data_IF_486852093918
#
_entry.id   IF_486852093918
#
_cell.length_a   1.000
_cell.length_b   1.000
_cell.length_c   1.000
_cell.angle_alpha   90.00
_cell.angle_beta   90.00
_cell.angle_gamma   90.00
#
_symmetry.space_group_name_H-M   'P 1'
#
loop_
_entity.id
_entity.type
_entity.pdbx_description
1 polymer ?
#
# COMPACT_ATOMS: atom_id res chain seq x y z
N UNK A 1 89.11 3.97 -3.79
CA UNK A 1 89.00 3.72 -5.00
C UNK A 1 87.19 3.25 -4.93
N UNK A 2 86.17 3.27 -4.40
CA UNK A 2 85.17 2.41 -3.78
C UNK A 2 84.00 3.04 -5.02
N UNK A 3 83.18 3.35 -6.05
CA UNK A 3 82.07 3.00 -6.52
C UNK A 3 80.80 2.56 -5.85
N UNK A 4 80.04 3.66 -5.60
CA UNK A 4 78.54 3.15 -4.80
C UNK A 4 77.74 3.25 -6.49
N UNK A 5 77.03 2.10 -6.46
CA UNK A 5 76.11 2.15 -7.73
C UNK A 5 74.49 2.35 -6.80
N UNK A 6 73.96 3.35 -7.20
CA UNK A 6 72.82 3.72 -6.39
C UNK A 6 71.40 2.83 -7.73
N UNK A 7 71.02 1.99 -6.77
CA UNK A 7 69.79 1.38 -7.73
C UNK A 7 68.00 2.40 -7.36
N UNK A 8 68.20 2.98 -7.97
CA UNK A 8 66.80 3.73 -8.18
C UNK A 8 65.86 2.85 -8.23
N UNK A 9 64.59 2.07 -7.36
CA UNK A 9 63.11 1.44 -7.96
C UNK A 9 62.68 2.26 -7.78
N UNK A 10 62.00 2.28 -9.01
CA UNK A 10 60.92 2.87 -9.46
C UNK A 10 59.56 2.23 -8.85
N UNK A 11 59.16 2.48 -7.79
CA UNK A 11 57.69 1.69 -7.08
C UNK A 11 56.67 2.46 -7.99
N UNK A 12 55.98 1.78 -9.21
CA UNK A 12 54.22 2.06 -9.35
C UNK A 12 53.24 2.42 -8.56
N UNK A 13 53.24 2.85 -8.03
CA UNK A 13 51.84 3.31 -7.12
C UNK A 13 50.59 3.19 -8.31
N UNK A 14 50.05 2.24 -8.87
CA UNK A 14 48.78 1.63 -9.35
C UNK A 14 47.87 2.40 -8.60
N UNK A 15 47.21 3.64 -8.65
CA UNK A 15 46.03 3.99 -8.24
C UNK A 15 44.74 3.32 -8.33
N UNK A 16 44.44 2.87 -7.70
CA UNK A 16 43.19 1.73 -7.77
C UNK A 16 42.32 3.70 -7.57
N UNK A 17 41.93 3.94 -8.48
CA UNK A 17 40.62 4.64 -8.54
C UNK A 17 39.68 3.98 -8.31
N UNK A 18 39.32 4.02 -6.60
CA UNK A 18 37.89 3.76 -6.19
C UNK A 18 36.88 4.81 -6.92
N UNK A 19 36.42 4.84 -8.18
CA UNK A 19 34.76 5.55 -8.75
C UNK A 19 33.81 5.47 -7.06
N UNK A 20 34.07 6.30 -6.61
CA UNK A 20 33.26 6.86 -5.28
C UNK A 20 31.42 6.94 -6.32
N UNK A 21 30.32 5.52 -6.88
CA UNK A 21 29.16 5.86 -7.21
C UNK A 21 28.92 6.71 -6.18
N UNK A 22 28.05 7.81 -6.59
CA UNK A 22 27.53 9.37 -6.17
C UNK A 22 26.44 8.53 -5.90
N UNK A 23 26.08 8.19 -4.16
CA UNK A 23 24.98 7.52 -3.39
C UNK A 23 23.47 8.27 -3.96
N UNK A 24 22.80 7.32 -5.10
CA UNK A 24 21.54 7.42 -5.28
C UNK A 24 20.43 8.36 -4.03
N UNK A 25 19.92 9.39 -3.97
CA UNK A 25 18.89 9.84 -2.86
C UNK A 25 17.54 10.12 -3.43
N UNK A 26 16.63 9.40 -2.96
CA UNK A 26 15.17 8.97 -3.23
C UNK A 26 14.24 9.57 -2.54
N UNK A 27 12.77 10.27 -2.80
CA UNK A 27 12.39 10.38 -1.93
C UNK A 27 10.94 9.41 -2.01
N UNK A 28 10.46 9.16 -0.96
CA UNK A 28 9.03 8.34 -0.96
C UNK A 28 7.95 8.63 0.06
N UNK A 29 6.44 8.82 -0.54
CA UNK A 29 5.13 8.88 0.51
C UNK A 29 4.84 7.49 0.40
N UNK A 30 4.53 7.45 1.88
CA UNK A 30 3.73 6.37 2.01
C UNK A 30 2.27 6.80 3.20
N UNK A 31 1.55 5.80 3.83
CA UNK A 31 0.45 6.08 4.47
C UNK A 31 1.23 5.39 5.77
N UNK A 32 -0.04 5.70 6.90
CA UNK A 32 0.90 5.34 8.21
C UNK A 32 1.67 3.80 8.35
N UNK A 33 2.50 4.69 9.42
CA UNK A 33 3.69 3.33 9.07
C UNK A 33 3.45 2.19 9.72
N UNK A 34 2.26 1.65 10.15
CA UNK A 34 1.40 0.50 10.79
C UNK A 34 0.79 0.00 9.81
N UNK A 35 0.78 0.76 8.68
CA UNK A 35 -0.29 0.23 7.57
C UNK A 35 0.68 -0.77 7.00
N UNK A 36 -0.05 -1.95 6.13
CA UNK A 36 0.90 -2.18 5.16
C UNK A 36 1.97 -1.61 4.04
N UNK A 37 1.16 -0.24 3.28
CA UNK A 37 2.12 0.55 2.55
C UNK A 37 3.25 0.97 3.38
N UNK A 38 2.84 1.29 4.38
CA UNK A 38 3.92 1.75 5.63
C UNK A 38 5.21 0.81 5.75
N UNK A 39 4.73 -0.36 6.32
CA UNK A 39 5.39 -1.33 6.13
C UNK A 39 6.48 -1.44 4.76
N UNK A 40 5.90 -1.69 3.39
CA UNK A 40 6.27 -2.08 2.45
C UNK A 40 7.30 -1.06 1.82
N UNK A 41 7.24 0.25 2.24
CA UNK A 41 8.26 1.35 1.67
C UNK A 41 9.24 1.49 2.65
N UNK A 42 8.82 1.30 3.89
CA UNK A 42 10.39 1.06 5.16
C UNK A 42 11.18 0.05 4.40
N UNK A 43 10.82 -1.45 4.73
CA UNK A 43 11.44 -2.33 3.89
C UNK A 43 11.92 -2.33 3.07
N UNK A 44 11.43 -1.62 1.55
CA UNK A 44 11.77 -1.26 0.65
C UNK A 44 13.19 0.18 1.02
N UNK A 45 13.21 0.93 1.37
CA UNK A 45 14.56 1.89 2.22
C UNK A 45 15.19 1.10 2.94
N UNK A 46 15.14 -0.16 3.02
CA UNK A 46 16.32 -0.97 3.91
C UNK A 46 17.26 -2.31 2.97
N UNK A 47 15.91 -2.53 2.26
CA UNK A 47 16.47 -3.15 1.14
C UNK A 47 17.54 -2.71 0.15
N UNK A 48 16.57 -1.45 -0.58
CA UNK A 48 17.34 -0.62 -1.38
C UNK A 48 19.01 -0.19 -0.83
N UNK A 49 18.90 -0.05 0.69
CA UNK A 49 19.97 0.57 1.36
C UNK A 49 21.63 -0.97 1.58
N UNK A 50 20.76 -2.00 1.78
CA UNK A 50 20.93 -2.95 2.24
C UNK A 50 21.91 -3.62 0.68
N UNK A 51 21.32 -3.40 -0.24
CA UNK A 51 21.78 -3.50 -1.84
C UNK A 51 22.30 -2.67 -2.59
N UNK A 52 22.70 -1.38 -1.35
CA UNK A 52 23.47 -0.35 -2.18
C UNK A 52 23.06 0.12 -3.16
N UNK A 53 21.99 0.24 -3.41
CA UNK A 53 20.97 0.65 -4.57
C UNK A 53 20.73 2.04 -4.43
N UNK A 54 20.08 2.48 -3.22
CA UNK A 54 19.37 4.23 -3.08
C UNK A 54 19.10 4.35 -1.19
N UNK A 55 19.93 5.63 -0.96
CA UNK A 55 19.32 6.05 -0.02
C UNK A 55 17.74 6.89 -0.47
N UNK A 56 16.69 6.36 0.52
CA UNK A 56 15.48 6.55 0.23
C UNK A 56 14.89 7.41 1.64
N UNK A 57 14.78 8.57 1.32
CA UNK A 57 14.08 9.40 2.52
C UNK A 57 12.36 9.21 2.72
N UNK A 58 11.43 8.67 3.25
CA UNK A 58 10.81 8.11 3.86
C UNK A 58 9.84 8.87 4.45
N UNK A 59 8.48 9.52 3.49
CA UNK A 59 7.19 10.77 4.65
C UNK A 59 6.12 9.58 4.69
N UNK A 60 5.89 9.39 6.14
CA UNK A 60 5.03 8.60 6.09
C UNK A 60 3.77 9.52 6.78
N UNK A 61 2.38 8.49 6.78
CA UNK A 61 1.32 9.53 7.11
C UNK A 61 0.85 10.32 5.74
N UNK A 62 0.79 10.12 4.54
CA UNK A 62 0.38 11.07 3.22
C UNK A 62 -0.54 10.20 2.84
N UNK A 63 -1.94 11.19 2.37
CA UNK A 63 -2.75 9.84 1.57
C UNK A 63 -2.35 10.12 0.59
N UNK A 64 -2.59 8.63 -0.20
CA UNK A 64 -2.19 8.20 -0.80
C UNK A 64 -2.36 8.52 -2.52
N UNK A 65 -3.82 9.12 -2.51
CA UNK A 65 -4.11 9.79 -3.31
C UNK A 65 -3.41 11.12 -3.73
N UNK A 66 -2.81 11.65 -2.76
CA UNK A 66 -1.97 12.98 -3.25
C UNK A 66 -0.03 12.51 -3.17
N UNK A 67 0.18 11.29 -3.64
CA UNK A 67 1.30 10.60 -3.46
C UNK A 67 1.00 10.23 -4.68
N UNK A 68 0.51 9.76 -5.15
CA UNK A 68 0.41 8.98 -6.90
C UNK A 68 0.41 10.38 -7.50
N UNK A 69 -0.47 11.28 -7.37
CA UNK A 69 -0.44 12.84 -7.74
C UNK A 69 1.11 13.10 -7.72
N UNK A 70 1.72 13.65 -6.80
CA UNK A 70 3.00 14.14 -6.68
C UNK A 70 4.14 13.04 -7.59
N UNK A 71 4.03 11.66 -7.29
CA UNK A 71 5.07 10.91 -8.19
C UNK A 71 4.85 11.33 -10.14
N UNK A 72 3.37 11.29 -10.21
CA UNK A 72 3.22 11.25 -11.35
C UNK A 72 3.57 12.82 -12.00
N UNK A 73 3.51 13.85 -10.74
CA UNK A 73 4.06 15.17 -11.48
C UNK A 73 5.74 15.14 -10.91
N UNK A 74 6.54 14.44 -10.75
CA UNK A 74 7.87 14.07 -10.44
C UNK A 74 8.00 14.70 -9.25
N UNK A 75 7.14 15.06 -7.97
CA UNK A 75 7.55 15.84 -6.97
C UNK A 75 7.87 15.16 -5.56
N UNK A 76 7.86 13.50 -5.83
CA UNK A 76 8.14 12.42 -5.22
C UNK A 76 8.84 11.41 -6.16
N UNK A 77 9.25 10.47 -5.47
CA UNK A 77 10.63 9.48 -6.98
C UNK A 77 9.53 8.26 -6.34
N UNK A 78 9.13 8.23 -5.33
CA UNK A 78 8.20 6.59 -4.83
C UNK A 78 6.99 7.19 -4.19
N UNK A 79 6.06 6.06 -4.36
CA UNK A 79 4.90 6.34 -3.71
C UNK A 79 4.24 4.90 -3.44
N UNK A 80 3.46 4.43 -2.40
CA UNK A 80 2.76 3.48 -2.26
C UNK A 80 1.23 3.78 -3.03
N UNK A 81 0.82 3.10 -3.17
CA UNK A 81 -0.29 3.05 -4.54
C UNK A 81 -1.31 2.06 -4.32
N UNK A 82 -2.06 1.87 -3.92
CA UNK A 82 -3.57 1.43 -4.52
C UNK A 82 -3.65 1.39 -6.03
N UNK A 83 -3.91 0.40 -6.68
CA UNK A 83 -3.85 0.26 -7.98
C UNK A 83 -5.04 0.71 -8.78
N UNK A 84 -6.00 1.23 -8.02
CA UNK A 84 -7.81 1.98 -8.34
C UNK A 84 -7.08 3.39 -8.22
N UNK A 85 -5.80 3.81 -7.39
CA UNK A 85 -5.47 5.17 -7.95
C UNK A 85 -5.14 5.99 -9.30
N UNK A 86 -4.27 4.89 -10.05
CA UNK A 86 -4.05 5.74 -11.36
C UNK A 86 -5.48 5.71 -12.73
N UNK A 87 -6.23 4.43 -12.17
CA UNK A 87 -7.35 4.55 -12.74
C UNK A 87 -8.65 5.60 -12.69
N UNK A 88 -8.88 6.00 -11.92
CA UNK A 88 -9.53 6.75 -11.18
C UNK A 88 -9.14 8.13 -11.46
N UNK A 89 -8.00 8.52 -11.43
CA UNK A 89 -6.63 9.54 -12.50
C UNK A 89 -6.88 9.78 -13.68
N UNK A 90 -6.85 8.62 -14.78
CA UNK A 90 -6.89 8.54 -15.90
C UNK A 90 -8.65 8.87 -16.56
N UNK A 91 -9.72 8.55 -15.93
CA UNK A 91 -10.95 8.83 -15.83
C UNK A 91 -11.37 10.61 -15.13
N UNK A 92 -10.53 11.18 -14.28
CA UNK A 92 -10.88 12.38 -13.71
C UNK A 92 -11.85 12.49 -13.19
N UNK A 93 -12.12 10.93 -12.13
CA UNK A 93 -13.27 10.76 -11.20
C UNK A 93 -12.46 10.84 -9.66
N UNK A 94 -13.97 10.70 -8.43
CA UNK A 94 -13.51 10.89 -7.55
C UNK A 94 -12.74 11.90 -7.30
N UNK A 95 -11.92 11.59 -6.06
CA UNK A 95 -10.98 12.88 -5.53
C UNK A 95 -10.21 13.17 -6.76
N UNK A 96 -9.57 12.80 -8.05
CA UNK A 96 -9.51 13.46 -9.08
C UNK A 96 -10.31 14.45 -10.11
N UNK A 97 -11.79 14.74 -9.94
CA UNK A 97 -12.65 14.84 -10.28
C UNK A 97 -12.14 16.67 -11.00
N UNK A 98 -11.26 16.89 -10.16
CA UNK A 98 -11.12 18.74 -10.48
C UNK A 98 -9.42 18.81 -11.91
N UNK A 99 -9.10 17.61 -11.59
CA UNK A 99 -7.85 17.69 -12.99
C UNK A 99 -8.27 17.67 -14.14
N UNK A 100 -9.87 17.35 -14.38
CA UNK A 100 -10.29 17.27 -15.78
C UNK A 100 -9.85 16.42 -16.71
N UNK A 101 -10.30 15.14 -17.91
CA UNK A 101 -10.21 14.30 -18.33
C UNK A 101 -8.79 13.98 -19.15
N UNK A 102 -8.65 15.54 -19.88
CA UNK A 102 -6.95 15.58 -20.26
C UNK A 102 -5.78 15.20 -19.25
N UNK A 103 -5.61 16.23 -18.32
CA UNK A 103 -5.05 16.12 -17.48
C UNK A 103 -5.06 14.93 -16.82
N UNK A 104 -6.24 14.43 -16.24
CA UNK A 104 -5.96 13.44 -15.97
C UNK A 104 -5.40 11.68 -15.92
N UNK A 105 -5.87 12.03 -17.47
CA UNK A 105 -5.29 11.27 -18.19
C UNK A 105 -3.75 11.18 -18.73
N UNK A 106 -3.04 12.28 -18.41
CA UNK A 106 -1.86 12.57 -18.94
C UNK A 106 -0.78 11.94 -17.79
N UNK A 107 -1.51 12.97 -16.12
CA UNK A 107 -1.31 12.01 -15.43
C UNK A 107 -0.70 11.05 -14.79
N UNK A 108 -2.05 10.17 -15.50
CA UNK A 108 -2.08 8.54 -14.89
C UNK A 108 -0.97 8.04 -16.14
N UNK A 109 -1.08 8.47 -17.14
CA UNK A 109 0.21 7.51 -18.07
C UNK A 109 1.71 7.99 -17.65
N UNK A 110 1.79 8.87 -16.13
CA UNK A 110 3.60 8.82 -16.15
C UNK A 110 3.50 8.41 -14.78
N UNK A 111 2.77 7.50 -14.62
CA UNK A 111 2.97 6.46 -13.13
C UNK A 111 3.21 4.84 -13.92
N UNK A 112 3.87 4.29 -13.49
CA UNK A 112 4.32 2.93 -13.06
C UNK A 112 4.69 2.41 -12.35
N UNK A 113 4.47 0.87 -12.30
CA UNK A 113 4.39 0.04 -10.82
C UNK A 113 5.80 -0.52 -10.88
N UNK A 114 6.57 -0.56 -9.76
CA UNK A 114 7.92 -1.31 -9.48
C UNK A 114 7.34 -2.93 -9.29
N UNK A 115 6.66 -2.91 -7.96
CA UNK A 115 5.95 -4.38 -7.60
C UNK A 115 4.46 -4.52 -7.14
N UNK A 116 3.78 -5.26 -6.66
CA UNK A 116 2.69 -5.46 -6.56
C UNK A 116 2.54 -5.98 -4.86
N UNK A 117 1.49 -5.62 -4.03
CA UNK A 117 0.86 -6.61 -2.65
C UNK A 117 -0.14 -6.37 -2.49
N UNK A 118 -0.97 -6.99 -1.67
CA UNK A 118 -2.15 -6.97 -0.93
C UNK A 118 -2.25 -5.83 -0.09
N UNK A 119 -2.68 -5.13 -0.31
CA UNK A 119 -2.56 -3.94 0.73
C UNK A 119 -2.95 -3.68 2.22
N UNK A 120 -4.89 -4.07 1.85
CA UNK A 120 -5.44 -4.37 2.99
C UNK A 120 -6.84 -5.43 2.26
N UNK A 121 -7.95 -5.42 3.67
CA UNK A 121 -9.00 -5.97 3.64
C UNK A 121 -9.61 -4.85 4.31
N UNK A 122 -11.09 -4.40 3.74
CA UNK A 122 -11.90 -3.14 4.25
C UNK A 122 -13.22 -4.30 5.28
N UNK A 123 -13.16 -3.76 6.75
CA UNK A 123 -14.36 -3.74 7.51
C UNK A 123 -14.29 -2.96 8.51
N UNK A 124 -15.74 -3.68 9.34
CA UNK A 124 -16.39 -2.16 10.59
C UNK A 124 -15.47 -3.14 11.90
N UNK A 125 -14.77 -2.15 12.42
CA UNK A 125 -14.29 -2.64 14.11
C UNK A 125 -14.31 -1.43 15.04
N UNK A 126 -14.73 -1.69 16.44
CA UNK A 126 -14.58 -0.76 16.91
C UNK A 126 -14.09 -1.22 18.47
N UNK A 127 -13.92 -0.60 19.44
CA UNK A 127 -13.69 -1.28 20.83
C UNK A 127 -14.56 -1.45 21.74
N UNK A 128 -14.73 -2.28 22.17
CA UNK A 128 -15.64 -3.10 23.32
C UNK A 128 -16.51 -2.12 23.71
N UNK A 129 -16.00 -1.66 24.34
CA UNK A 129 -16.52 -0.29 25.41
C UNK A 129 -17.02 0.44 24.62
N UNK A 130 -17.34 0.73 23.06
CA UNK A 130 -18.19 1.65 22.37
C UNK A 130 -19.45 1.14 22.05
N UNK A 131 -20.16 0.13 23.06
CA UNK A 131 -21.31 -0.02 22.66
C UNK A 131 -21.58 -0.29 20.78
N UNK A 132 -20.68 -0.30 20.11
CA UNK A 132 -21.04 -1.21 18.84
C UNK A 132 -20.95 -2.59 18.60
N UNK A 133 -22.32 -3.44 18.33
CA UNK A 133 -22.48 -4.50 18.09
C UNK A 133 -22.78 -5.28 16.53
N UNK A 134 -22.16 -4.54 15.73
CA UNK A 134 -22.05 -5.12 14.41
C UNK A 134 -22.35 -3.78 13.49
N UNK A 135 -22.75 -4.29 12.14
CA UNK A 135 -22.93 -3.34 10.99
C UNK A 135 -24.09 -2.73 11.16
N UNK A 136 -25.28 -3.33 12.26
CA UNK A 136 -26.40 -2.46 12.70
C UNK A 136 -26.22 -1.58 13.84
N UNK A 137 -25.69 -1.57 14.54
CA UNK A 137 -25.30 -1.07 15.99
C UNK A 137 -24.48 0.32 15.18
N UNK A 138 -24.27 0.72 14.00
CA UNK A 138 -23.38 2.05 13.57
C UNK A 138 -24.56 2.92 13.42
N UNK A 139 -25.77 3.27 13.16
CA UNK A 139 -26.57 4.17 13.66
C UNK A 139 -27.04 4.86 14.36
N UNK A 140 -26.46 6.24 13.48
CA UNK A 140 -26.35 7.59 14.52
C UNK A 140 -24.49 7.84 15.11
N UNK A 141 -23.79 6.82 15.12
CA UNK A 141 -22.36 6.57 15.27
C UNK A 141 -21.46 7.60 14.91
N UNK A 142 -20.82 7.89 15.32
CA UNK A 142 -19.29 8.70 14.56
C UNK A 142 -18.15 7.72 14.08
N UNK A 143 -17.93 7.74 12.68
CA UNK A 143 -17.31 6.70 11.94
C UNK A 143 -16.28 7.26 11.52
N UNK A 144 -14.88 6.52 11.92
CA UNK A 144 -13.76 7.25 11.47
C UNK A 144 -13.47 6.03 10.34
N UNK A 145 -13.69 6.74 8.87
CA UNK A 145 -13.88 6.17 7.68
C UNK A 145 -12.80 6.50 6.79
N UNK A 146 -11.58 7.25 7.32
CA UNK A 146 -10.53 7.25 6.29
C UNK A 146 -10.21 8.83 6.06
N UNK A 147 -8.97 9.09 5.30
CA UNK A 147 -8.80 10.73 5.25
C UNK A 147 -9.92 11.06 4.37
N UNK A 148 -10.20 12.90 4.15
CA UNK A 148 -11.07 13.29 3.68
C UNK A 148 -11.66 13.29 2.09
N UNK A 149 -10.80 12.36 1.81
CA UNK A 149 -10.65 12.20 0.22
C UNK A 149 -9.80 10.87 0.35
N UNK A 150 -10.01 10.48 -1.14
CA UNK A 150 -9.63 8.80 -1.49
C UNK A 150 -9.86 7.43 -1.51
N UNK A 151 -9.72 6.46 -2.01
CA UNK A 151 -9.93 5.22 -2.01
C UNK A 151 -11.00 4.72 -0.90
N UNK A 152 -9.98 4.84 0.14
CA UNK A 152 -10.58 4.82 1.96
C UNK A 152 -11.80 5.00 2.37
N UNK A 153 -12.00 6.41 1.86
CA UNK A 153 -13.15 7.21 2.04
C UNK A 153 -14.58 6.50 1.42
N UNK A 154 -14.23 6.27 0.12
CA UNK A 154 -15.31 5.99 -0.54
C UNK A 154 -15.56 4.47 -0.59
N UNK A 155 -14.92 3.95 -0.80
CA UNK A 155 -15.21 2.69 0.21
C UNK A 155 -15.69 2.09 1.32
N UNK A 156 -15.35 2.82 2.18
CA UNK A 156 -16.07 3.01 3.64
C UNK A 156 -17.62 3.62 3.35
N UNK A 157 -17.75 4.28 2.81
CA UNK A 157 -19.05 4.84 2.58
C UNK A 157 -19.78 3.69 1.52
N UNK A 158 -19.16 3.70 0.95
CA UNK A 158 -20.02 2.09 0.10
C UNK A 158 -20.56 0.48 0.84
N UNK A 159 -19.22 0.77 1.50
CA UNK A 159 -19.87 -1.11 2.53
C UNK A 159 -20.61 -0.34 3.47
N UNK A 160 -20.45 0.81 3.99
CA UNK A 160 -21.77 0.90 4.79
C UNK A 160 -23.43 1.28 4.44
N UNK A 161 -23.48 1.60 3.19
CA UNK A 161 -24.26 1.83 2.50
C UNK A 161 -24.83 0.43 2.51
N UNK A 162 -24.18 -0.37 1.27
CA UNK A 162 -24.39 -1.98 1.21
C UNK A 162 -25.02 -2.68 2.34
N UNK A 163 -24.37 -2.62 3.82
CA UNK A 163 -24.62 -3.06 4.47
C UNK A 163 -25.45 -2.65 5.27
N UNK A 164 -26.15 -1.52 4.99
CA UNK A 164 -27.17 -1.06 6.51
C UNK A 164 -28.17 -0.50 5.59
N UNK A 165 -27.51 0.53 4.31
CA UNK A 165 -28.69 1.11 3.55
C UNK A 165 -28.14 2.87 4.52
N UNK A 166 -27.64 2.78 5.43
CA UNK A 166 -27.34 3.94 5.80
C UNK A 166 -25.97 5.35 5.14
N UNK A 167 -26.31 6.47 4.84
CA UNK A 167 -25.69 7.39 4.34
C UNK A 167 -25.02 8.36 5.13
N UNK A 168 -24.28 8.79 5.17
CA UNK A 168 -23.08 9.63 6.02
C UNK A 168 -23.86 10.98 6.05
N UNK A 169 -24.07 12.17 7.18
CA UNK A 169 -24.71 13.04 7.53
C UNK A 169 -25.94 12.66 7.91
N UNK A 170 -26.73 11.48 7.08
CA UNK A 170 -27.89 12.06 7.58
C UNK A 170 -28.60 10.30 8.63
N UNK A 171 -27.48 8.97 8.22
CA UNK A 171 -27.61 7.92 9.28
C UNK A 171 -26.49 7.74 10.01
N UNK A 172 -24.95 8.35 9.77
CA UNK A 172 -23.94 7.99 10.73
C UNK A 172 -23.11 9.41 10.23
N UNK A 173 -22.50 10.18 11.05
CA UNK A 173 -21.68 11.32 11.27
C UNK A 173 -20.49 10.80 10.65
N UNK A 174 -19.46 10.81 9.91
CA UNK A 174 -17.88 10.87 9.28
C UNK A 174 -17.04 11.70 10.00
N UNK A 175 -16.15 11.05 10.49
CA UNK A 175 -14.67 11.79 11.18
C UNK A 175 -13.84 11.17 9.69
N UNK A 176 -13.02 12.27 10.02
CA UNK A 176 -12.09 12.25 8.54
C UNK A 176 -10.50 13.22 8.95
N UNK A 177 -9.97 12.10 8.88
CA UNK A 177 -8.13 12.39 9.27
C UNK A 177 -7.55 12.16 8.46
N UNK A 178 -6.31 12.75 8.71
CA UNK A 178 -5.05 12.38 7.50
C UNK A 178 -4.24 11.15 8.45
N UNK A 179 -3.83 10.07 7.44
CA UNK A 179 -3.50 8.74 8.02
C UNK A 179 -2.34 9.17 9.22
N UNK A 180 -1.41 9.82 9.25
CA UNK A 180 -0.96 10.27 10.36
C UNK A 180 -1.51 10.88 11.50
N UNK A 181 -2.58 10.73 11.46
CA UNK A 181 -3.60 11.03 12.76
C UNK A 181 -4.27 9.71 13.36
N UNK A 182 -4.48 8.63 12.57
CA UNK A 182 -5.24 7.60 12.36
C UNK A 182 -5.17 6.89 13.73
N UNK A 183 -4.01 6.43 14.37
CA UNK A 183 -3.86 6.05 15.68
C UNK A 183 -4.32 6.52 16.68
N UNK A 184 -4.25 8.27 16.66
CA UNK A 184 -4.55 8.97 17.36
C UNK A 184 -6.32 8.68 17.60
N UNK A 185 -6.93 9.09 16.41
CA UNK A 185 -8.22 9.23 16.33
C UNK A 185 -8.89 7.43 17.07
N UNK A 186 -8.50 6.38 16.63
CA UNK A 186 -8.66 5.57 17.25
C UNK A 186 -8.77 5.73 18.66
N UNK A 187 -7.77 6.27 19.15
CA UNK A 187 -7.48 5.99 20.91
C UNK A 187 -8.17 7.04 21.63
N UNK A 188 -8.88 8.30 20.94
CA UNK A 188 -8.63 9.36 22.27
C UNK A 188 -10.55 9.52 21.91
N UNK A 189 -11.27 8.30 21.55
CA UNK A 189 -12.96 8.40 21.64
C UNK A 189 -13.30 9.66 20.82
N UNK A 190 -12.70 9.59 19.47
CA UNK A 190 -13.10 10.77 18.41
C UNK A 190 -14.10 9.82 17.58
N UNK A 191 -13.88 9.08 17.33
CA UNK A 191 -14.47 8.06 16.96
C UNK A 191 -15.47 6.81 17.70
N UNK A 192 -16.24 6.60 17.39
CA UNK A 192 -17.18 5.14 18.36
C UNK A 192 -17.08 4.16 17.52
N UNK A 193 -16.72 3.85 15.96
CA UNK A 193 -16.10 3.12 15.51
C UNK A 193 -15.38 3.48 14.34
N UNK A 194 -14.73 2.26 13.46
CA UNK A 194 -13.94 2.68 12.42
C UNK A 194 -14.05 1.81 10.99
N UNK A 195 -14.42 1.81 9.74
CA UNK A 195 -14.46 1.42 8.72
C UNK A 195 -13.43 1.88 7.93
N UNK A 196 -12.38 0.85 8.23
CA UNK A 196 -11.25 1.27 7.64
C UNK A 196 -10.30 0.14 7.08
N UNK A 197 -9.60 0.16 5.24
CA UNK A 197 -8.57 -0.67 4.99
C UNK A 197 -7.52 -1.25 5.73
N UNK A 198 -7.83 -2.34 6.82
CA UNK A 198 -7.21 -3.55 7.67
C UNK A 198 -6.19 -4.69 6.74
N UNK A 199 -5.07 -4.58 7.26
CA UNK A 199 -4.04 -5.65 7.18
C UNK A 199 -4.32 -6.49 8.79
N UNK A 200 -4.17 -8.05 8.54
CA UNK A 200 -4.23 -8.54 9.41
C UNK A 200 -3.01 -9.66 10.11
N UNK A 201 -2.55 -9.11 11.32
CA UNK A 201 -2.95 -7.81 12.15
C UNK A 201 -2.76 -6.78 11.80
N UNK A 202 -3.22 -5.88 11.85
CA UNK A 202 -3.20 -4.19 11.44
C UNK A 202 -2.59 -3.70 12.78
N UNK A 203 -1.27 -3.01 12.80
CA UNK A 203 -0.52 -2.09 13.57
C UNK A 203 -1.08 -1.11 14.04
N UNK A 204 -2.19 -0.40 13.66
CA UNK A 204 -3.01 0.38 14.09
C UNK A 204 -4.21 -0.02 15.48
N UNK A 205 -4.31 -1.35 15.09
CA UNK A 205 -5.01 -1.81 15.72
C UNK A 205 -4.36 -3.03 16.89
N UNK A 206 -3.24 -3.32 16.74
CA UNK A 206 -2.33 -3.60 17.61
C UNK A 206 -2.03 -2.60 19.19
N UNK A 207 -1.56 -1.42 17.92
CA UNK A 207 -1.44 0.17 18.70
C UNK A 207 -2.51 0.81 19.64
N UNK A 208 -4.13 0.12 19.28
CA UNK A 208 -5.11 0.76 19.96
C UNK A 208 -5.10 -0.15 21.15
N UNK A 209 -4.91 -1.42 20.92
CA UNK A 209 -5.06 -2.71 22.34
C UNK A 209 -4.65 -1.82 23.42
N UNK A 210 -3.41 -1.18 23.83
CA UNK A 210 -3.50 -0.26 24.54
C UNK A 210 -4.50 0.19 25.59
N UNK A 211 -5.33 0.57 25.04
CA UNK A 211 -6.68 1.64 25.14
C UNK A 211 -7.94 0.64 25.63
N UNK A 212 -7.56 -0.56 25.10
CA UNK A 212 -8.43 -1.72 25.38
C UNK A 212 -8.77 -2.84 24.17
N UNK A 213 -9.60 -3.60 24.41
CA UNK A 213 -10.28 -5.15 23.55
C UNK A 213 -11.05 -4.41 22.36
N UNK A 214 -11.00 -4.53 21.15
CA UNK A 214 -12.04 -4.07 20.21
C UNK A 214 -12.06 -5.77 19.18
N UNK A 215 -13.39 -5.04 18.85
CA UNK A 215 -14.23 -6.49 18.04
C UNK A 215 -14.11 -6.58 16.80
N UNK A 216 -13.92 -6.58 15.76
CA UNK A 216 -13.99 -6.53 14.22
C UNK A 216 -15.28 -7.36 13.44
N UNK A 217 -16.06 -6.85 12.96
CA UNK A 217 -16.93 -7.65 12.28
C UNK A 217 -16.52 -7.94 10.30
N UNK A 218 -16.97 -9.22 10.29
CA UNK A 218 -16.90 -9.70 8.49
C UNK A 218 -17.98 -9.21 8.34
N UNK A 219 -18.02 -8.36 6.84
CA UNK A 219 -19.20 -8.59 6.31
C UNK A 219 -20.11 -10.15 5.89
N UNK A 220 -21.28 -9.63 6.34
CA UNK A 220 -22.06 -10.89 5.89
C UNK A 220 -22.44 -11.15 4.63
N UNK A 221 -22.55 -12.59 4.84
CA UNK A 221 -22.24 -13.49 3.55
C UNK A 221 -23.30 -13.25 2.62
N UNK A 222 -24.22 -12.70 3.04
CA UNK A 222 -25.52 -12.04 2.23
C UNK A 222 -24.83 -11.25 1.30
N UNK A 223 -24.22 -10.06 1.92
CA UNK A 223 -23.76 -8.94 1.51
C UNK A 223 -22.30 -8.91 0.41
N UNK A 224 -21.59 -9.84 0.84
CA UNK A 224 -20.59 -10.17 -0.15
C UNK A 224 -21.32 -10.82 -0.94
N UNK A 225 -22.14 -12.05 -1.20
CA UNK A 225 -22.57 -12.70 -2.70
C UNK A 225 -23.21 -11.66 -3.36
N UNK A 226 -23.42 -10.98 -3.19
CA UNK A 226 -24.62 -10.33 -4.02
C UNK A 226 -24.26 -9.12 -5.01
N UNK A 227 -24.58 -9.40 -5.95
CA UNK A 227 -24.52 -8.69 -7.22
C UNK A 227 -24.04 -7.03 -6.67
N UNK A 228 -24.10 -6.35 -5.88
CA UNK A 228 -23.63 -5.15 -5.66
C UNK A 228 -22.54 -5.23 -5.11
N UNK A 229 -22.38 -6.26 -4.13
CA UNK A 229 -20.60 -6.46 -3.78
C UNK A 229 -20.14 -6.70 -5.23
N UNK A 230 -20.53 -7.56 -5.90
CA UNK A 230 -19.52 -8.32 -7.47
C UNK A 230 -19.33 -7.53 -7.91
N UNK A 231 -19.73 -6.26 -7.83
CA UNK A 231 -19.94 -5.25 -8.84
C UNK A 231 -18.54 -4.05 -7.92
N UNK A 232 -18.47 -4.00 -7.11
CA UNK A 232 -16.89 -3.27 -6.46
C UNK A 232 -16.10 -4.33 -6.83
N UNK A 233 -15.82 -5.86 -6.65
CA UNK A 233 -14.64 -6.40 -6.85
C UNK A 233 -14.08 -6.24 -8.43
N UNK A 234 -14.91 -5.52 -9.26
CA UNK A 234 -15.03 -5.26 -10.64
C UNK A 234 -14.22 -4.09 -10.88
N UNK A 235 -13.48 -3.41 -9.89
CA UNK A 235 -12.85 -2.30 -9.81
C UNK A 235 -11.47 -2.63 -10.01
N UNK A 236 -10.98 -1.95 -10.55
CA UNK A 236 -9.03 -2.59 -10.75
C UNK A 236 -8.36 -2.43 -9.30
N UNK A 237 -7.66 -3.08 -9.03
CA UNK A 237 -7.21 -3.26 -8.00
C UNK A 237 -7.64 -3.60 -6.35
N UNK A 238 -9.46 -4.00 -7.10
CA UNK A 238 -10.23 -4.18 -5.85
C UNK A 238 -10.30 -5.70 -5.58
N UNK A 239 -10.43 -6.63 -4.84
CA UNK A 239 -10.02 -7.94 -4.83
C UNK A 239 -11.54 -8.45 -4.27
N UNK A 240 -12.88 -9.09 -4.44
CA UNK A 240 -13.72 -9.74 -3.02
C UNK A 240 -12.21 -10.79 -2.38
N UNK A 241 -12.61 -10.98 -0.77
CA UNK A 241 -11.25 -11.45 -0.19
C UNK A 241 -12.11 -11.67 0.83
N UNK A 242 -11.77 -13.26 1.05
CA UNK A 242 -12.21 -14.21 2.00
C UNK A 242 -10.83 -14.95 2.70
N UNK A 243 -10.82 -14.42 4.18
CA UNK A 243 -9.65 -14.98 5.12
C UNK A 243 -10.50 -15.81 6.19
N UNK A 244 -9.84 -16.85 6.34
CA UNK A 244 -9.59 -17.22 7.81
C UNK A 244 -9.53 -16.69 9.12
N UNK A 245 -10.36 -17.10 9.73
CA UNK A 245 -9.94 -15.94 11.21
C UNK A 245 -8.64 -16.25 11.83
N UNK A 246 -8.35 -17.96 11.73
CA UNK A 246 -7.36 -18.34 12.41
C UNK A 246 -6.62 -17.81 12.04
N UNK A 247 -6.03 -17.53 10.59
CA UNK A 247 -4.77 -17.33 9.91
C UNK A 247 -4.72 -15.45 9.72
N UNK A 248 -5.70 -14.65 11.07
CA UNK A 248 -5.63 -13.14 10.71
C UNK A 248 -4.57 -12.96 12.02
N UNK A 249 -3.82 -13.73 12.75
CA UNK A 249 -2.66 -13.19 13.86
C UNK A 249 -3.06 -12.87 14.75
N UNK A 250 -3.97 -12.43 15.46
CA UNK A 250 -4.48 -11.89 16.70
C UNK A 250 -4.40 -12.90 17.47
N UNK A 251 -3.49 -12.92 18.84
CA UNK A 251 -3.71 -13.32 19.89
C UNK A 251 -4.07 -13.02 21.36
N UNK A 252 -4.78 -12.12 21.35
CA UNK A 252 -5.32 -11.41 22.33
C UNK A 252 -6.16 -9.97 22.16
N UNK A 253 -6.77 -9.71 22.90
CA UNK A 253 -7.50 -8.44 22.90
C UNK A 253 -8.24 -8.01 21.44
N UNK A 254 -8.60 -8.96 20.72
CA UNK A 254 -9.35 -8.86 19.50
C UNK A 254 -10.06 -10.12 19.09
N UNK A 255 -11.30 -9.77 19.01
CA UNK A 255 -12.77 -10.80 18.91
C UNK A 255 -12.96 -10.66 17.71
N UNK A 256 -12.93 -11.43 16.59
CA UNK A 256 -13.52 -11.35 15.53
C UNK A 256 -14.84 -12.13 15.05
N UNK A 257 -15.95 -11.29 14.41
CA UNK A 257 -17.23 -11.81 14.50
C UNK A 257 -17.49 -12.06 13.29
N UNK A 258 -17.76 -13.25 12.67
CA UNK A 258 -18.74 -13.84 11.78
C UNK A 258 -19.56 -14.83 11.53
N UNK A 259 -20.31 -15.10 10.41
CA UNK A 259 -21.21 -16.56 10.57
C UNK A 259 -20.81 -17.40 10.52
N UNK A 260 -19.59 -17.97 10.24
CA UNK A 260 -18.33 -18.69 10.23
C UNK A 260 -17.42 -17.92 9.88
N UNK A 261 -15.87 -19.34 10.41
CA UNK A 261 -14.71 -19.15 10.34
C UNK A 261 -13.98 -18.41 9.72
N UNK A 262 -14.65 -17.54 8.51
CA UNK A 262 -14.84 -16.78 7.56
C UNK A 262 -14.53 -15.16 7.14
N UNK A 263 -13.58 -14.46 7.97
CA UNK A 263 -13.67 -12.91 7.01
C UNK A 263 -13.79 -12.36 6.23
N UNK A 264 -14.65 -11.63 5.64
CA UNK A 264 -15.24 -11.23 4.42
C UNK A 264 -14.97 -9.70 3.84
N UNK A 265 -14.75 -8.95 3.33
CA UNK A 265 -14.31 -7.84 2.55
C UNK A 265 -14.07 -7.50 1.47
N UNK A 266 -13.90 -6.04 1.04
CA UNK A 266 -13.34 -6.09 -0.28
C UNK A 266 -11.72 -5.79 -0.09
N UNK A 267 -11.01 -6.45 -0.69
CA UNK A 267 -9.72 -6.34 -0.61
C UNK A 267 -8.95 -5.14 -1.77
N UNK A 268 -7.92 -5.03 -1.81
CA UNK A 268 -7.03 -3.82 -2.33
C UNK A 268 -5.84 -4.11 -2.77
N UNK A 269 -5.29 -4.39 -3.88
CA UNK A 269 -3.90 -4.77 -4.78
C UNK A 269 -3.61 -3.34 -4.62
N UNK A 270 -2.45 -3.17 -4.72
CA UNK A 270 -1.50 -1.77 -4.94
C UNK A 270 -0.02 -2.25 -4.97
N UNK A 271 0.87 -1.58 -5.12
CA UNK A 271 2.45 -1.24 -4.69
C UNK A 271 3.28 -0.27 -5.13
N UNK A 272 4.05 -0.50 -5.10
CA UNK A 272 4.88 0.85 -5.52
C UNK A 272 4.91 1.36 -6.60
N UNK A 273 4.86 2.25 -6.60
CA UNK A 273 4.77 2.81 -8.10
C UNK A 273 6.06 4.47 -7.91
N UNK A 274 6.24 4.39 -9.15
CA UNK A 274 7.27 5.48 -9.57
C UNK A 274 7.03 6.51 -10.56
N UNK A 275 7.61 7.48 -11.29
CA UNK A 275 7.56 8.26 -12.84
C UNK A 275 7.81 7.00 -13.45
N UNK A 276 7.26 7.27 -14.77
CA UNK A 276 7.81 6.69 -16.05
C UNK A 276 9.12 7.20 -16.55
N UNK A 277 9.45 8.20 -16.06
CA UNK A 277 10.59 9.04 -16.26
C UNK A 277 12.05 8.00 -15.24
N UNK A 278 11.65 7.30 -14.21
CA UNK A 278 12.58 7.06 -13.45
C UNK A 278 13.58 6.29 -14.16
N UNK A 279 15.37 6.66 -13.61
CA UNK A 279 16.19 5.58 -14.32
C UNK A 279 15.79 4.43 -14.89
N UNK A 280 16.12 3.55 -16.24
CA UNK A 280 16.25 2.15 -16.14
C UNK A 280 16.41 1.26 -14.77
N UNK A 281 18.03 1.74 -15.06
CA UNK A 281 18.65 0.74 -13.88
C UNK A 281 18.53 1.30 -12.57
N UNK A 282 17.88 2.16 -12.05
CA UNK A 282 17.55 2.50 -10.38
C UNK A 282 16.32 1.51 -10.30
N UNK A 283 15.08 2.04 -11.39
CA UNK A 283 13.95 1.36 -10.93
C UNK A 283 14.16 -0.48 -11.14
N UNK A 284 15.30 -0.90 -12.01
CA UNK A 284 15.27 -2.25 -11.95
C UNK A 284 15.94 -2.72 -10.79
N UNK A 285 17.33 -1.92 -10.15
CA UNK A 285 17.65 -2.25 -8.97
C UNK A 285 16.83 -2.58 -8.27
N UNK A 286 15.82 -1.49 -7.50
CA UNK A 286 14.96 -1.33 -6.64
C UNK A 286 13.67 -2.16 -6.60
N UNK A 287 13.45 -2.78 -7.62
CA UNK A 287 12.58 -4.09 -8.11
C UNK A 287 13.36 -5.17 -7.59
N UNK A 288 14.72 -5.36 -8.19
CA UNK A 288 15.22 -6.00 -7.32
C UNK A 288 15.63 -6.63 -5.89
N UNK A 289 15.94 -5.35 -5.80
CA UNK A 289 16.24 -5.18 -4.11
C UNK A 289 14.33 -5.69 -3.32
N UNK A 290 13.61 -5.61 -3.87
CA UNK A 290 12.16 -5.72 -3.60
C UNK A 290 12.57 -7.57 -3.47
N UNK A 291 12.70 -7.85 -4.90
CA UNK A 291 12.62 -9.46 -4.77
C UNK A 291 13.48 -10.21 -4.22
N UNK A 292 14.47 -10.28 -4.02
CA UNK A 292 15.79 -10.59 -3.28
C UNK A 292 15.39 -10.40 -1.51
N UNK A 293 14.84 -9.06 -0.96
CA UNK A 293 14.67 -8.60 0.05
C UNK A 293 12.92 -9.47 0.83
N UNK A 294 12.27 -10.33 -0.39
CA UNK A 294 10.76 -10.71 0.18
C UNK A 294 11.63 -11.40 1.49
N UNK A 295 11.95 -12.12 1.84
CA UNK A 295 12.30 -13.34 2.96
C UNK A 295 12.60 -12.45 4.27
N UNK A 296 14.31 -11.85 3.31
CA UNK A 296 14.67 -11.33 4.66
C UNK A 296 14.63 -9.52 5.52
N UNK A 297 13.82 -9.27 4.60
CA UNK A 297 13.51 -7.70 4.90
C UNK A 297 11.58 -7.85 5.04
N UNK A 298 10.77 -8.14 3.70
CA UNK A 298 9.62 -7.76 4.12
C UNK A 298 8.85 -8.95 5.17
N UNK A 299 9.08 -10.15 4.08
CA UNK A 299 8.33 -11.22 5.51
C UNK A 299 9.22 -11.40 7.09
N UNK A 300 10.35 -10.75 7.42
CA UNK A 300 10.96 -10.72 8.40
C UNK A 300 10.13 -9.66 9.21
N UNK A 301 10.43 -8.44 8.77
CA UNK A 301 9.47 -7.66 9.57
C UNK A 301 7.99 -7.77 9.90
N UNK A 302 7.26 -8.21 9.12
CA UNK A 302 5.90 -8.53 8.99
C UNK A 302 5.60 -9.75 9.06
N UNK A 303 6.16 -10.72 9.51
CA UNK A 303 5.70 -12.42 9.10
C UNK A 303 4.45 -12.90 9.14
N UNK A 304 3.38 -12.21 10.15
CA UNK A 304 2.05 -12.48 10.15
C UNK A 304 1.64 -11.77 8.78
N UNK A 305 1.74 -10.97 8.43
CA UNK A 305 1.78 -10.01 6.87
C UNK A 305 2.31 -10.57 5.77
N UNK A 306 2.78 -11.80 6.04
CA UNK A 306 3.17 -13.33 4.46
C UNK A 306 2.13 -12.68 3.67
N UNK A 307 1.35 -13.37 3.68
CA UNK A 307 0.02 -13.32 2.48
C UNK A 307 0.05 -11.62 1.84
N UNK A 308 0.85 -10.47 2.92
CA UNK A 308 0.81 -9.27 1.39
C UNK A 308 1.41 -9.51 0.53
N UNK A 309 3.18 -9.91 0.96
CA UNK A 309 4.14 -10.06 0.28
C UNK A 309 4.17 -11.56 -0.70
N UNK A 310 3.09 -11.55 -1.26
CA UNK A 310 3.23 -12.81 -2.14
C UNK A 310 4.33 -13.00 -2.95
N UNK A 311 5.27 -12.16 -3.97
CA UNK A 311 6.59 -11.75 -4.79
C UNK A 311 5.76 -12.16 -6.26
N UNK A 312 4.59 -11.76 -6.47
CA UNK A 312 4.00 -12.15 -7.88
C UNK A 312 3.40 -10.64 -8.17
N UNK A 313 3.34 -10.78 -9.82
CA UNK A 313 3.07 -9.38 -10.45
C UNK A 313 1.75 -9.39 -10.64
N UNK A 314 1.01 -10.17 -9.94
CA UNK A 314 -0.78 -10.26 -9.77
C UNK A 314 -1.39 -9.49 -10.96
N UNK A 315 -1.06 -9.55 -12.42
CA UNK A 315 -1.77 -8.81 -13.90
C UNK A 315 -2.88 -9.14 -13.59
N UNK A 316 -3.41 -10.27 -13.02
CA UNK A 316 -5.36 -10.29 -12.91
C UNK A 316 -6.10 -9.25 -12.10
N UNK A 317 -5.33 -9.27 -11.13
CA UNK A 317 -6.00 -7.81 -9.95
C UNK A 317 -5.72 -6.73 -10.05
N UNK A 318 -4.88 -6.09 -10.55
CA UNK A 318 -4.35 -4.99 -10.71
C UNK A 318 -5.08 -4.84 -12.40
N UNK A 319 -5.64 -5.28 -13.24
CA UNK A 319 -6.20 -5.40 -14.40
C UNK A 319 -5.30 -4.25 -15.36
N UNK A 320 -3.92 -4.60 -15.33
CA UNK A 320 -2.94 -4.19 -16.13
C UNK A 320 -3.53 -4.31 -17.20
N UNK A 321 -3.70 -5.75 -18.12
CA UNK A 321 -4.24 -6.02 -18.89
C UNK A 321 -5.75 -5.67 -19.70
N UNK A 322 -6.18 -4.71 -18.37
CA UNK A 322 -7.56 -4.38 -18.95
C UNK A 322 -7.77 -2.68 -18.81
N UNK A 323 -8.79 -2.59 -18.17
CA UNK A 323 -8.96 -1.15 -17.55
C UNK A 323 -7.94 -0.14 -17.13
N UNK A 324 -7.07 -1.10 -16.57
CA UNK A 324 -6.17 -0.02 -15.80
C UNK A 324 -5.07 0.58 -16.52
N UNK A 325 -4.73 1.78 -16.57
CA UNK A 325 -3.49 2.15 -17.73
C UNK A 325 -2.46 1.88 -16.85
N UNK A 326 -2.37 2.02 -15.17
CA UNK A 326 -1.08 1.30 -15.21
C UNK A 326 -0.51 0.47 -15.77
N UNK A 327 1.31 0.48 -16.06
CA UNK A 327 2.15 -0.63 -16.52
C UNK A 327 3.11 -1.13 -15.55
N UNK A 328 4.21 -1.49 -15.87
CA UNK A 328 5.15 -2.33 -15.05
C UNK A 328 6.38 -1.09 -15.26
N UNK A 329 6.86 -0.32 -14.58
CA UNK A 329 8.20 0.25 -15.08
C UNK A 329 9.26 -0.71 -16.18
N UNK A 330 9.55 0.14 -17.29
CA UNK A 330 10.96 -1.00 -17.89
C UNK A 330 11.55 -1.75 -17.47
N UNK A 331 12.13 -1.11 -16.12
CA UNK A 331 13.27 -1.74 -15.16
C UNK A 331 12.86 -2.72 -14.42
N UNK A 332 11.75 -2.31 -14.14
CA UNK A 332 10.53 -3.81 -13.19
C UNK A 332 10.66 -4.63 -13.82
N UNK A 333 9.77 -4.68 -15.37
CA UNK A 333 10.05 -5.63 -16.25
C UNK A 333 11.23 -6.54 -16.12
N UNK A 334 12.36 -5.87 -16.46
CA UNK A 334 13.48 -6.53 -16.39
C UNK A 334 14.11 -7.73 -15.33
N UNK A 335 13.35 -7.14 -14.16
CA UNK A 335 13.91 -7.51 -13.13
C UNK A 335 13.29 -8.58 -12.90
N UNK A 336 11.79 -8.29 -13.00
CA UNK A 336 10.90 -9.85 -12.91
C UNK A 336 11.44 -10.85 -14.10
N UNK A 337 11.86 -10.55 -15.11
CA UNK A 337 12.05 -11.57 -16.25
C UNK A 337 13.31 -12.22 -15.55
N UNK A 338 14.18 -11.38 -14.90
CA UNK A 338 15.46 -12.00 -14.60
C UNK A 338 15.74 -12.94 -12.93
N UNK A 339 14.10 -12.70 -12.72
CA UNK A 339 13.98 -13.39 -11.47
C UNK A 339 12.96 -15.01 -12.05
N UNK A 340 12.94 -14.81 -13.53
CA UNK A 340 12.05 -16.54 -13.35
C UNK A 340 10.57 -16.00 -14.10
N UNK A 341 9.79 -14.41 -13.93
CA UNK A 341 8.81 -14.38 -13.98
C UNK A 341 8.47 -13.99 -15.33
N UNK A 342 7.23 -14.18 -15.81
CA UNK A 342 6.34 -13.57 -17.42
C UNK A 342 5.93 -12.54 -17.47
N UNK A 343 6.07 -11.60 -17.78
CA UNK A 343 4.79 -10.15 -17.84
C UNK A 343 4.50 -9.82 -19.32
N UNK A 344 3.39 -10.12 -19.29
CA UNK A 344 2.89 -9.85 -20.85
C UNK A 344 2.62 -8.82 -21.22
N UNK A 345 2.55 -8.56 -22.69
CA UNK A 345 3.15 -7.58 -22.94
C UNK A 345 2.27 -6.17 -23.29
N UNK A 346 0.85 -6.41 -22.75
CA UNK A 346 -0.52 -5.53 -22.17
C UNK A 346 0.38 -5.05 -20.64
N UNK A 347 1.07 -5.36 -20.16
CA UNK A 347 1.76 -4.98 -18.28
C UNK A 347 2.71 -4.08 -18.70
N UNK A 348 3.24 -4.36 -19.82
CA UNK A 348 4.72 -3.70 -20.14
C UNK A 348 4.45 -2.13 -20.48
#
# INVERSE_FOLDING_TARGET
>A
MNKYISVIVAGALAGMSASAQAEINLTAETASPGSTPGISVLALSEAAANANVANIQVTPGQTLTNSVQNVAEGKTDIAAAPFILPFLMSKAVGPYAKLGKEKGAELASQVAALYTYRISVQGLYAFDSSNIDGWNGIAGARIFNGPPRGAALTNARLLIKLNTGLEEGKGYTGVQVNWGQAVKTIQDGSADAFVLPMSFPDGRVTAALASGDMTIWSLPKSVYDSDAFAKVGKLPGTVPTELKIADMGYTSGVTVVSEDDTFRGPGTVGGEVVNVNMDFDVAKALTKAFIDGLDNVYRAKAPFMSNAWHGETDIALTDMCGNNPIKYHPGAVAAWEEAGYTIPDCAK
#
